data_IF_211989783341
#
_entry.id   IF_211989783341
#
_cell.length_a   1.000
_cell.length_b   1.000
_cell.length_c   1.000
_cell.angle_alpha   90.00
_cell.angle_beta   90.00
_cell.angle_gamma   90.00
#
_symmetry.space_group_name_H-M   'P 1'
#
loop_
_entity.id
_entity.type
_entity.pdbx_description
1 polymer ?
#
# COMPACT_ATOMS: atom_id res chain seq x y z
N UNK A 1 13.76 13.03 -14.70
CA UNK A 1 12.58 13.19 -15.13
C UNK A 1 12.04 12.95 -13.34
N UNK A 2 11.48 13.58 -12.52
CA UNK A 2 11.24 13.60 -11.40
C UNK A 2 9.10 13.11 -11.39
N UNK A 3 9.05 11.74 -11.64
CA UNK A 3 7.70 11.50 -11.84
C UNK A 3 7.06 11.60 -9.66
N UNK A 4 6.57 12.66 -9.81
CA UNK A 4 5.94 12.77 -8.19
C UNK A 4 4.88 12.20 -8.08
N UNK A 5 5.25 10.36 -8.01
CA UNK A 5 4.60 9.69 -7.33
C UNK A 5 4.09 10.01 -6.23
N UNK A 6 3.20 10.33 -5.77
CA UNK A 6 3.06 10.71 -4.09
C UNK A 6 2.13 10.07 -3.30
N UNK A 7 2.20 8.74 -4.69
CA UNK A 7 1.11 7.58 -3.94
C UNK A 7 2.00 6.40 -4.08
N UNK A 8 1.68 5.12 -2.92
CA UNK A 8 2.28 4.19 -2.51
C UNK A 8 2.01 3.24 -3.92
N UNK A 9 3.03 3.20 -4.49
CA UNK A 9 2.74 1.95 -5.87
C UNK A 9 1.93 0.70 -5.45
N UNK A 10 1.66 0.14 -4.64
CA UNK A 10 1.41 -1.26 -4.28
C UNK A 10 0.19 -1.24 -3.68
N UNK A 11 -0.54 0.27 -2.70
CA UNK A 11 -1.68 0.13 -1.86
C UNK A 11 -2.45 1.48 -2.29
N UNK A 12 -2.06 2.37 -3.26
CA UNK A 12 -2.01 4.00 -3.26
C UNK A 12 -2.28 5.00 -2.18
N UNK A 13 -1.94 4.67 -0.95
CA UNK A 13 -1.74 5.38 0.00
C UNK A 13 -1.07 6.29 -0.33
N UNK A 14 -1.24 7.86 0.03
CA UNK A 14 -0.64 8.90 -0.05
C UNK A 14 0.40 8.77 0.62
N UNK A 15 1.66 9.29 0.16
CA UNK A 15 2.83 9.31 1.54
C UNK A 15 2.75 10.47 2.21
N UNK A 16 1.48 11.33 2.18
CA UNK A 16 1.37 12.69 3.12
C UNK A 16 0.96 11.92 4.09
N UNK A 17 -0.06 11.05 4.52
CA UNK A 17 -0.36 10.27 5.47
C UNK A 17 -0.19 9.01 6.12
N UNK A 18 1.42 9.03 5.22
CA UNK A 18 2.21 7.34 5.60
C UNK A 18 3.12 8.00 6.79
N UNK A 19 3.02 7.29 8.10
CA UNK A 19 3.47 7.70 9.10
C UNK A 19 4.82 8.22 9.37
N UNK A 20 5.95 7.54 8.46
CA UNK A 20 7.11 7.93 8.02
C UNK A 20 7.39 8.61 6.72
N UNK A 21 6.44 9.19 6.51
CA UNK A 21 6.60 10.43 5.54
C UNK A 21 8.05 10.08 4.60
N UNK A 22 8.66 11.29 5.16
CA UNK A 22 10.28 11.18 3.98
C UNK A 22 11.31 10.36 5.02
N UNK A 23 11.21 9.85 6.18
CA UNK A 23 11.85 8.55 6.56
C UNK A 23 11.18 7.13 6.38
N UNK A 24 10.73 7.36 4.99
CA UNK A 24 10.58 5.95 4.29
C UNK A 24 11.70 5.35 3.81
N UNK A 25 11.91 3.90 4.11
CA UNK A 25 12.90 3.09 3.05
C UNK A 25 13.07 2.77 1.58
N UNK A 26 11.99 3.17 1.24
CA UNK A 26 11.62 2.92 -0.26
C UNK A 26 10.87 4.24 -0.70
N UNK A 27 11.26 4.89 -1.93
CA UNK A 27 10.73 5.94 -2.77
C UNK A 27 9.47 5.58 -3.52
N UNK A 28 9.55 4.34 -3.98
CA UNK A 28 7.90 3.72 -4.54
C UNK A 28 7.10 3.52 -3.15
N UNK A 29 7.19 2.99 -2.60
CA UNK A 29 6.56 2.33 -1.11
C UNK A 29 5.89 3.19 -0.62
N UNK A 30 5.07 2.92 0.36
CA UNK A 30 5.05 3.66 2.14
C UNK A 30 4.95 2.67 2.80
N UNK A 31 5.69 2.90 3.93
CA UNK A 31 6.34 2.62 5.68
C UNK A 31 5.48 1.29 5.78
N UNK A 32 4.25 0.95 5.33
CA UNK A 32 3.58 -0.46 5.54
C UNK A 32 3.34 -1.40 4.75
N UNK A 33 3.63 -1.09 3.23
CA UNK A 33 3.90 -1.85 2.10
C UNK A 33 5.37 -2.13 2.04
N UNK A 34 6.16 -1.66 2.62
CA UNK A 34 8.12 -1.68 2.20
C UNK A 34 8.55 -1.78 4.12
N UNK A 35 8.80 -2.44 4.54
CA UNK A 35 9.89 -2.01 5.84
C UNK A 35 10.42 -3.51 5.81
N UNK A 36 12.06 -2.95 6.72
CA UNK A 36 13.35 -3.94 7.12
C UNK A 36 13.98 -4.10 5.11
N UNK A 37 13.55 -3.54 4.09
CA UNK A 37 14.85 -3.47 2.47
C UNK A 37 13.41 -4.42 2.06
N UNK A 38 12.43 -5.40 2.43
CA UNK A 38 11.62 -5.91 1.52
C UNK A 38 10.02 -5.67 1.63
N UNK A 39 9.40 -6.02 0.83
CA UNK A 39 8.07 -5.80 0.87
C UNK A 39 7.26 -6.92 1.95
N UNK A 40 6.35 -6.67 2.24
CA UNK A 40 5.45 -6.95 3.39
C UNK A 40 4.44 -7.96 2.84
N UNK A 41 3.81 -7.87 1.65
CA UNK A 41 3.55 -9.16 0.72
C UNK A 41 4.46 -9.20 -0.40
N UNK A 42 4.90 -10.14 -0.44
CA UNK A 42 5.78 -10.59 -1.55
C UNK A 42 5.14 -11.53 -2.54
N UNK A 43 4.01 -11.65 -2.38
CA UNK A 43 2.90 -12.26 -3.19
C UNK A 43 2.81 -11.50 -4.73
N UNK A 44 1.95 -11.96 -5.78
CA UNK A 44 1.71 -11.60 -7.19
C UNK A 44 0.08 -11.20 -7.57
N UNK A 45 -0.81 -12.55 -6.32
CA UNK A 45 -2.30 -12.09 -6.17
C UNK A 45 -2.74 -11.32 -5.62
N UNK A 46 -3.52 -10.29 -6.45
CA UNK A 46 -4.55 -8.99 -5.58
C UNK A 46 -5.33 -9.44 -4.88
N UNK A 47 -6.34 -10.61 -5.35
CA UNK A 47 -7.17 -10.92 -4.46
C UNK A 47 -6.62 -11.25 -2.91
N UNK A 48 -5.56 -11.85 -2.49
CA UNK A 48 -4.81 -12.29 -1.48
C UNK A 48 -4.31 -11.40 -1.11
N UNK A 49 -3.87 -10.08 -1.44
CA UNK A 49 -3.04 -8.98 -1.60
C UNK A 49 -4.51 -8.09 -0.44
N UNK A 50 -5.26 -8.07 -1.18
CA UNK A 50 -6.66 -6.95 -0.76
C UNK A 50 -7.03 -7.78 0.66
N UNK A 51 -7.17 -9.13 0.82
CA UNK A 51 -7.77 -9.61 1.88
C UNK A 51 -6.30 -9.60 3.22
N UNK A 52 -5.15 -8.93 2.75
CA UNK A 52 -3.71 -9.10 3.66
C UNK A 52 -3.99 -7.96 3.86
N UNK A 53 -4.45 -6.87 3.14
CA UNK A 53 -4.39 -5.53 3.59
C UNK A 53 -5.65 -5.12 4.34
N UNK A 54 -6.90 -5.88 4.06
CA UNK A 54 -8.16 -5.53 5.25
C UNK A 54 -7.78 -6.17 6.27
N UNK A 55 -6.96 -7.06 6.45
CA UNK A 55 -6.78 -7.80 8.07
C UNK A 55 -5.76 -7.05 8.95
N UNK A 56 -4.45 -6.73 8.09
CA UNK A 56 -3.40 -5.31 8.51
C UNK A 56 -4.19 -4.15 8.92
N UNK A 57 -5.00 -3.43 7.88
CA UNK A 57 -6.41 -2.32 8.37
C UNK A 57 -7.09 -2.41 9.30
N UNK A 58 -7.55 -3.93 9.69
CA UNK A 58 -8.66 -3.90 10.78
C UNK A 58 -7.60 -3.95 12.04
N UNK A 59 -6.66 -4.80 12.04
CA UNK A 59 -5.78 -5.07 13.47
C UNK A 59 -5.04 -3.81 13.84
N UNK A 60 -5.23 -2.66 13.01
CA UNK A 60 -4.81 -1.31 13.53
C UNK A 60 -5.92 -0.76 13.97
N UNK A 61 -7.18 -1.22 14.16
CA UNK A 61 -8.41 -0.39 14.67
C UNK A 61 -9.02 0.64 13.91
N UNK A 62 -8.96 0.42 12.46
CA UNK A 62 -9.90 1.23 11.29
C UNK A 62 -10.98 0.05 11.48
N UNK A 63 -11.81 0.78 10.96
CA UNK A 63 -13.08 0.59 10.13
C UNK A 63 -13.03 -0.77 8.65
N UNK A 64 -13.60 -1.59 9.12
CA UNK A 64 -14.07 -2.83 8.17
C UNK A 64 -14.47 -2.22 7.03
N UNK A 65 -15.04 -1.01 6.82
CA UNK A 65 -15.76 -0.27 5.98
C UNK A 65 -14.31 0.09 4.87
N UNK A 66 -13.75 0.97 5.51
CA UNK A 66 -12.47 1.90 5.02
C UNK A 66 -11.62 0.78 4.97
N UNK A 67 -11.46 -0.34 5.58
CA UNK A 67 -10.24 -0.83 5.15
C UNK A 67 -11.08 -1.90 3.80
N UNK A 68 -11.79 -2.16 3.45
CA UNK A 68 -12.77 -2.59 2.02
C UNK A 68 -12.25 -1.70 1.32
N UNK A 69 -12.56 -0.38 1.30
CA UNK A 69 -12.46 0.73 0.37
C UNK A 69 -11.17 0.63 -0.27
N UNK A 70 -10.34 1.18 0.68
CA UNK A 70 -8.57 1.02 0.23
C UNK A 70 -8.02 0.09 -0.27
N UNK A 71 -8.33 -1.24 -0.23
CA UNK A 71 -8.13 -2.24 -0.98
C UNK A 71 -9.36 -2.62 -2.23
N UNK A 72 -9.99 -1.99 -2.39
CA UNK A 72 -10.67 -1.80 -3.53
C UNK A 72 -9.67 -0.98 -4.06
N UNK A 73 -8.79 0.27 -4.14
CA UNK A 73 -8.43 1.68 -4.73
C UNK A 73 -7.50 0.47 -5.01
N UNK A 74 -6.36 -0.24 -3.72
CA UNK A 74 -4.96 -0.64 -3.79
C UNK A 74 -5.17 -1.44 -5.20
N UNK A 75 -6.04 -2.08 -6.16
CA UNK A 75 -6.34 -2.90 -7.21
C UNK A 75 -5.98 -1.98 -8.34
N UNK A 76 -5.99 -0.62 -8.65
CA UNK A 76 -5.86 0.38 -9.15
C UNK A 76 -4.03 0.77 -9.18
N UNK A 77 -3.30 0.58 -8.46
CA UNK A 77 -1.70 0.68 -7.70
C UNK A 77 -1.04 0.39 -9.31
N UNK A 78 0.16 1.00 -9.63
CA UNK A 78 0.86 0.77 -10.70
C UNK A 78 1.32 -0.45 -10.15
N UNK A 79 1.27 -1.06 -9.55
CA UNK A 79 1.84 -2.49 -9.02
C UNK A 79 1.46 -3.37 -9.79
N UNK A 80 0.09 -3.16 -9.97
CA UNK A 80 -1.71 -4.54 -10.06
C UNK A 80 -1.53 -3.71 -11.58
N UNK A 81 -2.09 -2.98 -11.77
CA UNK A 81 -1.83 -2.73 -13.42
C UNK A 81 -0.26 -3.49 -14.34
N UNK A 82 -0.47 -3.92 -14.85
CA UNK A 82 -0.07 -5.23 -15.64
C UNK A 82 -0.34 -4.18 -16.73
N UNK A 83 0.23 -4.26 -17.56
CA UNK A 83 0.65 -3.62 -18.96
C UNK A 83 -0.14 -4.32 -19.89
#
# INVERSE_FOLDING_TARGET
MTNNNQMCESCLMPFKKDPLGENRESKQYCSYCFRNGKLCYEGNDLKEFKKEMVKAITARGESRIKAHFFAFMAGFAPRWKKK
#
